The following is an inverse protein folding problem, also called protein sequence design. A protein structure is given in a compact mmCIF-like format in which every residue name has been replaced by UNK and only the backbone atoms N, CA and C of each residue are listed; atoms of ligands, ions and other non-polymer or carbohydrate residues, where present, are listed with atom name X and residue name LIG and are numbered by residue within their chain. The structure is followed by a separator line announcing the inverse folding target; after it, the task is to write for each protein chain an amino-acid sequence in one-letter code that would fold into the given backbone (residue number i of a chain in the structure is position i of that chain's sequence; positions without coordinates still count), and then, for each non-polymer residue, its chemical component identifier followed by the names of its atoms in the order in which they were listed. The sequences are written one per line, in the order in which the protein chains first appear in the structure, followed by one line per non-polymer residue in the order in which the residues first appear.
data_IF_314586308018
#
_entry.id   IF_314586308018
#
_cell.length_a   1.000
_cell.length_b   1.000
_cell.length_c   1.000
_cell.angle_alpha   90.00
_cell.angle_beta   90.00
_cell.angle_gamma   90.00
#
_symmetry.space_group_name_H-M   'P 1'
#
loop_
_entity.id
_entity.type
_entity.pdbx_description
1 polymer ?
#
# COMPACT_ATOMS: atom_id res chain seq x y z
N UNK A 1 -35.42 37.18 -1.70
CA UNK A 1 -34.58 36.09 -3.23
C UNK A 1 -33.37 35.44 -2.55
N UNK A 2 -33.21 34.54 -1.91
CA UNK A 2 -31.77 34.09 -1.19
C UNK A 2 -31.77 33.13 -2.32
N UNK A 3 -30.50 33.13 -3.04
CA UNK A 3 -30.26 32.00 -3.72
C UNK A 3 -28.83 31.75 -2.84
N UNK A 4 -28.92 30.00 -2.19
CA UNK A 4 -27.66 29.94 -1.46
C UNK A 4 -27.08 28.45 -2.59
N UNK A 5 -26.26 28.97 -3.30
CA UNK A 5 -25.27 27.22 -3.75
C UNK A 5 -24.62 27.84 -2.92
N UNK A 6 -24.63 26.11 -2.16
CA UNK A 6 -23.09 25.42 -1.79
C UNK A 6 -23.62 24.10 -2.04
N UNK A 7 -23.14 23.35 -3.20
CA UNK A 7 -22.29 22.36 -2.77
C UNK A 7 -22.15 20.98 -2.20
N UNK A 8 -22.69 20.17 -3.07
CA UNK A 8 -22.57 18.69 -2.61
C UNK A 8 -21.37 18.40 -2.31
N UNK A 9 -20.87 18.22 -0.77
CA UNK A 9 -19.84 17.45 -0.22
C UNK A 9 -19.87 15.80 -1.07
N UNK A 10 -19.05 15.59 -2.19
CA UNK A 10 -18.19 14.72 -2.36
C UNK A 10 -17.61 14.16 -1.48
N UNK A 11 -17.86 13.34 -0.32
CA UNK A 11 -17.16 12.65 1.00
C UNK A 11 -16.33 12.22 -0.23
N UNK A 12 -15.05 12.14 0.47
CA UNK A 12 -14.28 10.79 -0.01
C UNK A 12 -14.24 9.85 1.14
N UNK A 13 -14.79 9.18 1.12
CA UNK A 13 -14.61 7.63 2.15
C UNK A 13 -13.38 6.99 2.07
N UNK A 14 -12.09 7.61 1.91
CA UNK A 14 -11.01 6.68 2.26
C UNK A 14 -10.64 7.17 3.61
N UNK A 15 -10.80 5.75 4.73
CA UNK A 15 -10.39 6.55 6.03
C UNK A 15 -9.53 6.98 5.85
N UNK A 16 -9.09 8.03 6.93
CA UNK A 16 -8.16 9.15 7.19
C UNK A 16 -7.41 8.00 7.98
N UNK A 17 -6.17 7.44 7.69
CA UNK A 17 -4.85 6.55 8.64
C UNK A 17 -4.30 7.84 9.40
N UNK A 18 -4.13 8.94 9.11
CA UNK A 18 -3.34 9.87 9.70
C UNK A 18 -3.96 10.24 11.45
N UNK A 19 -5.49 9.78 11.70
CA UNK A 19 -6.21 9.87 12.82
C UNK A 19 -6.27 8.89 14.03
N UNK A 20 -4.97 8.85 14.45
CA UNK A 20 -4.94 8.23 15.85
C UNK A 20 -6.04 6.90 16.19
N UNK A 21 -5.65 5.95 15.78
CA UNK A 21 -6.03 4.66 15.61
C UNK A 21 -5.00 3.62 16.69
N UNK A 22 -3.99 3.95 16.86
CA UNK A 22 -3.07 3.47 17.48
C UNK A 22 -3.06 4.29 18.94
N UNK A 23 -3.92 4.89 19.47
CA UNK A 23 -4.25 5.01 20.71
C UNK A 23 -5.30 4.42 21.11
N UNK A 24 -6.71 4.17 20.40
CA UNK A 24 -8.05 3.18 20.73
C UNK A 24 -7.43 1.92 20.93
N UNK A 25 -6.61 1.58 20.31
CA UNK A 25 -5.92 0.05 20.33
C UNK A 25 -4.82 -0.72 21.31
N UNK A 26 -4.06 0.08 21.84
CA UNK A 26 -2.95 0.09 22.73
C UNK A 26 -3.55 -0.13 23.88
N UNK A 27 -4.44 0.27 24.15
CA UNK A 27 -5.18 -0.25 25.52
C UNK A 27 -5.91 -1.62 25.94
N UNK A 28 -6.04 -2.38 24.51
CA UNK A 28 -6.82 -3.57 24.56
C UNK A 28 -6.04 -4.97 24.81
N UNK A 29 -4.79 -5.03 24.68
CA UNK A 29 -3.87 -5.77 25.36
C UNK A 29 -3.94 -7.29 24.27
N UNK A 30 -4.46 -7.27 22.67
CA UNK A 30 -4.35 -8.09 21.71
C UNK A 30 -4.15 -7.41 20.53
N UNK A 31 -3.41 -7.68 19.59
CA UNK A 31 -3.32 -7.09 18.21
C UNK A 31 -1.98 -6.66 18.22
N UNK A 32 -0.86 -7.13 17.73
CA UNK A 32 0.28 -6.40 17.57
C UNK A 32 0.25 -6.20 16.05
N UNK A 33 0.80 -5.13 15.30
CA UNK A 33 0.87 -5.19 13.83
C UNK A 33 1.79 -6.00 13.55
N UNK A 34 1.26 -7.01 12.14
CA UNK A 34 2.47 -7.97 11.88
C UNK A 34 3.34 -7.13 11.07
N UNK A 35 4.18 -7.84 10.72
CA UNK A 35 5.35 -7.55 9.99
C UNK A 35 5.83 -8.51 9.07
N UNK A 36 5.48 -8.22 7.97
CA UNK A 36 5.70 -9.45 6.84
C UNK A 36 7.08 -9.05 5.86
N UNK A 37 8.42 -9.74 6.34
CA UNK A 37 9.66 -9.74 5.47
C UNK A 37 10.02 -10.23 4.41
N UNK A 38 10.13 -10.28 3.39
CA UNK A 38 10.46 -10.68 2.22
C UNK A 38 12.06 -11.15 1.64
N UNK A 39 11.99 -12.03 1.31
CA UNK A 39 13.11 -13.01 1.15
C UNK A 39 13.51 -13.52 -0.42
N UNK A 40 14.62 -13.33 -1.10
CA UNK A 40 14.68 -13.97 -2.15
C UNK A 40 13.88 -14.83 -2.75
N UNK A 41 13.15 -14.66 -4.16
CA UNK A 41 12.21 -15.76 -4.81
C UNK A 41 10.88 -15.58 -4.50
N UNK A 42 10.53 -16.26 -4.79
CA UNK A 42 8.81 -15.90 -4.87
C UNK A 42 8.09 -15.98 -3.95
N UNK A 43 7.84 -15.33 -3.32
CA UNK A 43 7.33 -15.38 -2.34
C UNK A 43 5.06 -15.20 -1.87
N UNK A 44 4.52 -15.50 -0.85
CA UNK A 44 2.84 -15.52 -0.49
C UNK A 44 2.83 -14.79 0.54
N UNK A 45 2.67 -14.12 0.79
CA UNK A 45 2.49 -12.91 2.05
C UNK A 45 0.87 -13.05 2.49
N UNK A 46 0.36 -13.28 3.94
CA UNK A 46 -1.06 -12.91 4.09
C UNK A 46 -1.51 -11.65 5.19
N UNK A 47 -2.02 -11.08 4.81
CA UNK A 47 -2.14 -10.29 5.85
C UNK A 47 -3.07 -10.92 7.08
N UNK A 48 -3.06 -10.47 8.06
CA UNK A 48 -4.28 -10.98 9.13
C UNK A 48 -5.77 -9.89 8.95
N UNK A 49 -6.71 -10.53 9.85
CA UNK A 49 -8.10 -9.88 9.78
C UNK A 49 -8.01 -8.62 10.55
N UNK A 50 -8.25 -7.87 10.72
CA UNK A 50 -8.77 -6.50 11.79
C UNK A 50 -8.20 -5.69 12.39
N UNK A 51 -6.40 -5.63 11.79
CA UNK A 51 -4.96 -5.46 12.54
C UNK A 51 -4.37 -4.73 11.32
N UNK A 52 -3.51 -4.18 11.18
CA UNK A 52 -2.74 -3.51 10.06
C UNK A 52 -1.64 -4.09 10.52
N UNK A 53 -1.63 -4.24 9.04
CA UNK A 53 -0.26 -4.57 8.64
C UNK A 53 0.88 -4.34 8.15
N UNK A 54 2.22 -4.78 7.57
CA UNK A 54 3.31 -4.00 7.54
C UNK A 54 3.92 -5.05 6.24
N UNK A 55 3.95 -4.83 5.37
CA UNK A 55 4.88 -5.58 4.21
C UNK A 55 5.59 -4.62 3.65
N UNK A 56 7.29 -5.85 4.21
CA UNK A 56 8.32 -5.15 4.10
C UNK A 56 9.32 -5.59 2.92
N UNK A 57 9.74 -5.26 2.15
CA UNK A 57 10.59 -5.32 1.03
C UNK A 57 12.35 -4.75 1.08
N UNK A 58 13.08 -4.92 0.88
CA UNK A 58 14.64 -4.57 1.05
C UNK A 58 15.60 -4.97 -0.13
N UNK A 59 15.75 -3.84 -0.48
CA UNK A 59 16.47 -3.85 -2.17
C UNK A 59 17.60 -5.31 -1.65
N UNK A 60 18.13 -5.33 -0.87
CA UNK A 60 18.96 -6.14 -1.26
C UNK A 60 18.38 -7.63 -1.26
N UNK A 61 17.00 -7.94 -1.33
CA UNK A 61 16.16 -9.44 -1.50
C UNK A 61 15.71 -9.38 -2.72
N UNK A 62 15.94 -8.39 -3.52
CA UNK A 62 15.10 -8.33 -4.35
C UNK A 62 15.78 -9.37 -5.76
N UNK A 63 14.88 -10.29 -6.50
CA UNK A 63 15.98 -11.28 -7.43
C UNK A 63 15.50 -10.98 -8.60
N UNK A 64 14.45 -10.45 -8.75
CA UNK A 64 13.62 -10.05 -10.10
C UNK A 64 12.32 -11.06 -10.25
N UNK A 65 12.13 -11.66 -8.90
CA UNK A 65 10.91 -12.11 -8.41
C UNK A 65 9.49 -11.55 -8.70
N UNK A 66 8.36 -12.24 -8.71
CA UNK A 66 6.84 -11.84 -8.10
C UNK A 66 7.05 -12.44 -6.80
N UNK A 67 5.89 -11.51 -6.21
CA UNK A 67 5.67 -11.83 -4.48
C UNK A 67 4.13 -11.50 -4.88
N UNK A 68 3.49 -12.20 -4.08
CA UNK A 68 2.48 -12.63 -3.91
C UNK A 68 1.16 -12.04 -2.70
N UNK A 69 0.29 -10.92 -2.50
CA UNK A 69 0.00 -10.51 -1.39
C UNK A 69 -0.93 -10.79 -1.48
N UNK A 70 -1.87 -11.16 -0.20
CA UNK A 70 -3.27 -11.77 0.37
C UNK A 70 -3.52 -10.82 1.24
N UNK A 71 -4.95 -10.76 1.68
CA UNK A 71 -5.82 -10.05 2.11
C UNK A 71 -5.13 -8.61 2.86
N UNK A 72 -4.63 -7.49 1.74
CA UNK A 72 -3.98 -6.44 2.05
C UNK A 72 -5.44 -5.52 1.90
N UNK A 73 -5.76 -4.75 3.39
CA UNK A 73 -6.43 -3.95 3.31
C UNK A 73 -6.48 -2.45 3.85
N UNK A 74 -6.66 -1.78 2.56
CA UNK A 74 -6.04 -0.53 2.87
C UNK A 74 -7.31 0.53 3.70
N UNK A 75 -8.32 -0.04 4.42
CA UNK A 75 -9.37 0.06 5.05
C UNK A 75 -8.65 -0.21 6.95
N UNK A 76 -7.88 -0.97 6.66
CA UNK A 76 -7.42 -1.71 8.07
C UNK A 76 -5.73 -0.79 8.31
N UNK A 77 -5.77 0.36 7.30
CA UNK A 77 -4.37 0.71 7.03
C UNK A 77 -3.25 -0.06 7.06
N UNK A 78 -3.26 -0.87 6.22
CA UNK A 78 -2.32 -2.05 5.87
C UNK A 78 -1.14 -1.07 4.68
N UNK A 79 0.18 -1.33 5.19
CA UNK A 79 1.40 -0.73 4.38
C UNK A 79 2.11 -1.17 3.42
N UNK A 80 2.64 -1.07 2.83
CA UNK A 80 3.58 -1.39 2.16
C UNK A 80 4.92 -0.42 2.27
N UNK A 81 5.95 -1.04 2.81
CA UNK A 81 7.60 -0.38 3.38
C UNK A 81 8.65 -0.84 2.15
N UNK A 82 9.17 0.03 1.64
CA UNK A 82 10.35 -0.59 0.28
C UNK A 82 11.57 0.28 1.38
N UNK A 83 12.62 -0.91 1.45
CA UNK A 83 13.83 0.01 1.90
C UNK A 83 14.76 0.00 0.80
N UNK A 84 15.86 0.88 0.50
CA UNK A 84 16.65 1.26 -0.60
C UNK A 84 16.16 1.36 -1.79
N UNK A 85 15.21 1.51 -1.44
CA UNK A 85 14.08 2.46 -3.19
C UNK A 85 13.98 3.34 -3.09
N UNK A 86 13.93 4.22 -4.22
CA UNK A 86 13.27 5.31 -4.78
C UNK A 86 12.19 5.61 -4.96
N UNK A 87 11.18 6.29 -5.15
CA UNK A 87 10.20 6.80 -5.86
C UNK A 87 9.59 6.30 -7.71
N UNK A 88 11.24 7.14 -7.70
CA UNK A 88 11.30 7.14 -9.49
C UNK A 88 11.20 5.79 -9.63
N UNK A 89 11.84 4.85 -8.89
CA UNK A 89 12.15 3.45 -9.56
C UNK A 89 10.32 2.63 -9.36
N UNK A 90 9.43 3.19 -8.88
CA UNK A 90 8.71 1.95 -8.63
C UNK A 90 7.24 2.97 -9.34
N UNK A 91 6.35 1.95 -10.23
CA UNK A 91 5.86 1.79 -10.66
C UNK A 91 4.40 0.95 -10.54
N UNK A 92 2.89 1.49 -10.74
CA UNK A 92 1.71 1.06 -10.43
C UNK A 92 1.06 0.99 -11.36
N UNK A 93 0.25 -0.28 -11.11
CA UNK A 93 -0.97 -0.49 -12.42
C UNK A 93 -2.08 -1.46 -11.71
N UNK A 94 -3.23 -1.34 -12.09
CA UNK A 94 -3.99 -2.60 -12.24
C UNK A 94 -4.48 -3.60 -13.28
N UNK A 95 -4.61 -4.61 -12.91
CA UNK A 95 -4.62 -5.41 -14.42
C UNK A 95 -6.00 -5.83 -14.71
N UNK A 96 -7.11 -5.37 -13.61
CA UNK A 96 -8.38 -5.62 -13.64
C UNK A 96 -8.75 -6.63 -12.49
N UNK A 97 -8.17 -6.84 -11.93
CA UNK A 97 -8.64 -7.71 -10.37
C UNK A 97 -7.14 -7.87 -9.01
N UNK A 98 -5.85 -7.15 -9.75
CA UNK A 98 -4.85 -7.15 -9.01
C UNK A 98 -4.14 -5.66 -9.02
N UNK A 99 -3.58 -5.34 -7.89
CA UNK A 99 -2.88 -4.11 -7.90
C UNK A 99 -1.19 -4.82 -8.00
N UNK A 100 -0.64 -3.93 -9.26
CA UNK A 100 1.10 -4.47 -9.64
C UNK A 100 1.42 -3.11 -9.25
N UNK A 101 2.53 -3.55 -8.07
CA UNK A 101 3.74 -2.49 -8.11
C UNK A 101 5.09 -3.37 -8.97
N UNK A 102 5.67 -2.64 -9.88
CA UNK A 102 7.09 -2.80 -9.99
C UNK A 102 7.77 -1.89 -9.53
N UNK A 103 9.21 -2.63 -9.10
CA UNK A 103 10.43 -2.06 -8.66
C UNK A 103 11.60 -2.00 -9.83
N UNK A 104 12.20 -1.34 -10.35
CA UNK A 104 12.84 -0.86 -11.15
C UNK A 104 14.24 -0.34 -11.27
N UNK A 105 15.19 -0.70 -11.84
CA UNK A 105 16.43 -0.24 -12.06
C UNK A 105 17.34 -0.16 -13.37
N UNK A 106 16.88 1.22 -14.20
CA UNK A 106 17.12 1.15 -15.23
C UNK A 106 15.87 0.13 -15.76
N UNK A 107 16.70 -0.48 -17.15
CA UNK A 107 15.60 -1.03 -17.93
C UNK A 107 15.40 -2.88 -17.19
N UNK A 108 15.77 -2.52 -16.40
CA UNK A 108 15.72 -4.05 -15.25
C UNK A 108 14.71 -4.37 -14.17
N UNK A 109 13.44 -5.21 -14.40
CA UNK A 109 12.60 -4.90 -12.89
C UNK A 109 13.69 -5.97 -11.98
N UNK A 110 13.33 -5.44 -10.75
CA UNK A 110 14.02 -5.82 -9.39
C UNK A 110 13.17 -6.62 -8.74
N UNK A 111 11.98 -6.26 -8.79
CA UNK A 111 10.87 -6.64 -7.83
C UNK A 111 9.16 -6.96 -8.67
N UNK A 112 8.22 -7.73 -8.62
CA UNK A 112 7.26 -7.37 -8.98
C UNK A 112 6.26 -7.90 -7.45
N UNK A 113 5.47 -7.33 -7.07
CA UNK A 113 4.70 -7.40 -6.00
C UNK A 113 3.07 -6.93 -6.42
N UNK A 114 2.47 -8.05 -6.18
CA UNK A 114 0.99 -8.15 -6.94
C UNK A 114 0.29 -8.46 -5.46
N UNK A 115 -0.79 -7.62 -5.41
CA UNK A 115 -1.51 -7.20 -3.99
C UNK A 115 -3.28 -7.67 -4.40
N UNK A 116 -3.21 -9.09 -4.28
CA UNK A 116 -4.65 -9.76 -4.93
C UNK A 116 -5.64 -8.88 -4.22
N UNK A 117 -6.18 -8.65 -5.42
CA UNK A 117 -8.33 -8.86 -5.46
C UNK A 117 -8.21 -7.27 -4.76
N UNK A 118 -7.07 -6.16 -5.04
CA UNK A 118 -6.96 -4.83 -4.43
C UNK A 118 -6.90 -3.79 -5.84
N UNK A 119 -7.83 -2.87 -5.70
CA UNK A 119 -7.28 -1.60 -6.81
C UNK A 119 -7.25 -0.61 -6.05
N UNK A 120 -5.86 -0.44 -5.59
CA UNK A 120 -4.72 0.86 -5.24
C UNK A 120 -4.80 2.09 -6.24
N UNK A 121 -4.76 1.95 -7.74
CA UNK A 121 -5.00 2.95 -8.72
C UNK A 121 -6.52 3.59 -8.41
N UNK A 122 -7.90 2.94 -8.13
CA UNK A 122 -8.67 3.89 -8.75
C UNK A 122 -9.24 3.77 -10.14
N UNK A 123 -9.69 5.24 -10.04
CA UNK A 123 -9.56 6.18 -11.35
C UNK A 123 -8.59 6.84 -11.25
N UNK A 124 -7.33 6.75 -10.43
CA UNK A 124 -6.58 7.74 -10.83
C UNK A 124 -5.17 7.60 -11.90
N UNK A 125 -4.65 8.32 -12.32
CA UNK A 125 -3.59 7.80 -13.34
C UNK A 125 -2.64 7.29 -12.12
N UNK A 126 -1.54 6.73 -12.80
CA UNK A 126 -0.59 5.62 -11.81
C UNK A 126 0.38 6.97 -10.97
N UNK A 127 0.66 8.25 -11.90
CA UNK A 127 1.66 8.90 -10.96
C UNK A 127 1.18 9.81 -9.72
N UNK A 128 -1.06 10.30 -9.76
CA UNK A 128 -1.58 10.54 -9.13
C UNK A 128 -1.79 9.53 -8.03
N UNK A 129 -1.77 8.46 -8.47
CA UNK A 129 -2.11 6.66 -7.70
C UNK A 129 -0.95 6.75 -6.58
N UNK A 130 -0.01 6.70 -7.23
CA UNK A 130 1.23 6.51 -6.14
C UNK A 130 1.37 7.70 -5.29
N UNK A 131 1.26 8.88 -6.05
CA UNK A 131 1.64 9.96 -4.81
C UNK A 131 0.43 10.29 -3.67
N UNK A 132 -0.83 9.43 -3.87
CA UNK A 132 -1.89 9.20 -3.33
C UNK A 132 -1.68 8.41 -1.88
N UNK A 133 -1.39 7.05 -2.34
CA UNK A 133 -0.64 6.04 -1.63
C UNK A 133 0.39 6.51 -0.34
N UNK A 134 1.55 7.18 -0.82
CA UNK A 134 2.44 7.79 0.07
C UNK A 134 2.15 9.25 1.16
N UNK A 135 0.87 9.82 0.41
CA UNK A 135 0.10 10.57 1.32
C UNK A 135 -0.55 9.93 2.38
N UNK A 136 -1.13 9.26 1.93
CA UNK A 136 -1.68 7.96 2.98
C UNK A 136 -1.25 7.33 3.65
N UNK A 137 0.18 6.94 3.45
CA UNK A 137 1.13 5.92 4.23
C UNK A 137 0.78 4.42 3.87
N UNK A 138 0.23 4.76 3.29
CA UNK A 138 -0.20 3.20 2.54
C UNK A 138 1.40 2.81 1.80
N UNK A 139 1.90 3.31 0.75
CA UNK A 139 2.97 3.13 0.16
C UNK A 139 4.48 4.03 1.41
N UNK A 140 5.39 3.63 1.82
CA UNK A 140 6.37 4.19 2.54
C UNK A 140 7.80 3.83 2.11
N UNK A 141 8.26 4.62 2.23
CA UNK A 141 9.78 4.40 1.50
C UNK A 141 10.82 5.08 2.87
N UNK A 142 11.91 4.01 2.56
CA UNK A 142 12.65 4.40 3.62
C UNK A 142 14.81 3.52 3.28
N UNK A 143 15.63 4.62 3.74
CA UNK A 143 17.07 4.52 3.23
C UNK A 143 18.14 3.94 4.32
#
# INVERSE_FOLDING_TARGET
MTDKLASTDTVDNAPDCQTNRLEQFANRGWMTAAQHNTFAGTDRLFGSEDVQDTFVWRQQNMDGGTDYVRNFDPSECDRVQLHGVSQDQVSLSFNGMHTILRIGQGDETQQIIQIENVNLVGERSEAAALLHLIEQNTLTFSY
#
